data_IF_761257561728
#
_entry.id   IF_761257561728
#
_cell.length_a   1.000
_cell.length_b   1.000
_cell.length_c   1.000
_cell.angle_alpha   90.00
_cell.angle_beta   90.00
_cell.angle_gamma   90.00
#
_symmetry.space_group_name_H-M   'P 1'
#
loop_
_entity.id
_entity.type
_entity.pdbx_description
1 polymer ?
#
# COMPACT_ATOMS: atom_id res chain seq x y z
N UNK A 1 54.17 22.89 47.48
CA UNK A 1 52.59 21.63 46.87
C UNK A 1 51.87 22.09 46.44
N UNK A 2 51.63 23.46 46.07
CA UNK A 2 50.59 23.40 45.28
C UNK A 2 50.33 23.83 43.91
N UNK A 3 51.89 23.27 43.21
CA UNK A 3 51.95 23.48 41.57
C UNK A 3 52.14 22.42 40.94
N UNK A 4 51.79 21.42 41.69
CA UNK A 4 51.71 20.09 41.13
C UNK A 4 50.11 19.32 40.67
N UNK A 5 49.64 20.45 41.59
CA UNK A 5 47.70 20.04 41.38
C UNK A 5 47.24 20.64 40.52
N UNK A 6 47.99 21.94 40.28
CA UNK A 6 47.37 22.80 39.04
C UNK A 6 47.53 22.18 37.74
N UNK A 7 48.77 21.15 37.46
CA UNK A 7 48.95 21.00 36.06
C UNK A 7 48.19 19.46 35.92
N UNK A 8 47.34 19.09 36.73
CA UNK A 8 46.95 17.63 36.70
C UNK A 8 45.02 18.26 36.38
N UNK A 9 44.83 18.68 37.18
CA UNK A 9 43.47 19.45 36.83
C UNK A 9 43.45 20.24 35.19
N UNK A 10 44.60 20.81 34.94
CA UNK A 10 44.15 21.43 33.35
C UNK A 10 44.79 20.44 32.31
N UNK A 11 45.46 18.95 32.89
CA UNK A 11 45.37 17.90 32.00
C UNK A 11 43.47 17.36 31.75
N UNK A 12 42.95 16.87 32.95
CA UNK A 12 42.11 16.59 33.01
C UNK A 12 41.13 17.49 32.25
N UNK A 13 40.84 18.36 32.41
CA UNK A 13 39.90 19.33 31.55
C UNK A 13 40.19 19.20 30.05
N UNK A 14 40.98 19.01 29.35
CA UNK A 14 41.61 18.93 27.97
C UNK A 14 41.53 17.50 27.57
N UNK A 15 41.34 16.41 28.91
CA UNK A 15 41.02 14.98 28.19
C UNK A 15 39.66 15.24 28.56
N UNK A 16 38.93 15.84 28.89
CA UNK A 16 37.31 16.03 28.82
C UNK A 16 36.72 16.77 27.49
N UNK A 17 37.44 17.23 27.21
CA UNK A 17 37.14 17.90 25.76
C UNK A 17 37.23 16.93 24.77
N UNK A 18 38.25 15.86 24.64
CA UNK A 18 38.61 15.25 23.33
C UNK A 18 37.36 13.56 23.08
N UNK A 19 36.58 13.71 24.46
CA UNK A 19 35.50 12.62 24.11
C UNK A 19 34.38 12.94 23.66
N UNK A 20 34.17 13.91 22.92
CA UNK A 20 32.97 14.77 22.27
C UNK A 20 33.06 14.85 20.44
N UNK A 21 34.15 14.21 19.95
CA UNK A 21 34.67 14.65 18.54
C UNK A 21 34.06 13.25 17.78
N UNK A 22 33.66 12.11 18.40
CA UNK A 22 33.69 10.93 17.58
C UNK A 22 31.82 11.03 17.55
N UNK A 23 31.00 11.42 17.80
CA UNK A 23 29.63 11.57 17.95
C UNK A 23 29.05 12.43 16.32
N UNK A 24 29.59 13.03 16.65
CA UNK A 24 29.87 14.18 15.56
C UNK A 24 30.05 13.82 14.24
N UNK A 25 31.49 13.43 14.37
CA UNK A 25 31.90 13.51 12.86
C UNK A 25 31.06 11.62 12.21
N UNK A 26 30.98 11.24 13.27
CA UNK A 26 29.86 9.88 12.64
C UNK A 26 28.21 10.18 12.05
N UNK A 27 27.51 11.03 12.76
CA UNK A 27 25.94 11.97 12.58
C UNK A 27 26.81 12.43 11.12
N UNK A 28 27.67 13.58 10.69
CA UNK A 28 27.49 14.32 9.93
C UNK A 28 27.99 12.99 8.63
N UNK A 29 28.71 12.27 8.90
CA UNK A 29 28.93 10.79 6.99
C UNK A 29 27.61 10.30 7.54
N UNK A 30 26.86 10.21 7.86
CA UNK A 30 25.89 9.51 7.89
C UNK A 30 24.62 10.38 6.68
N UNK A 31 24.84 11.72 7.55
CA UNK A 31 23.97 12.83 6.49
C UNK A 31 24.84 13.02 5.06
N UNK A 32 25.88 12.97 5.16
CA UNK A 32 26.61 13.29 3.75
C UNK A 32 26.46 11.61 2.55
N UNK A 33 26.46 10.66 3.04
CA UNK A 33 25.79 9.72 2.33
C UNK A 33 24.37 9.59 2.26
N UNK A 34 23.11 9.87 2.92
CA UNK A 34 21.77 10.25 2.71
C UNK A 34 21.57 11.51 1.62
N UNK A 35 22.56 12.49 1.64
CA UNK A 35 22.88 13.19 0.37
C UNK A 35 22.65 12.36 -0.94
N UNK A 36 23.99 11.57 -0.87
CA UNK A 36 24.05 10.54 -1.98
C UNK A 36 22.87 9.79 -2.56
N UNK A 37 21.71 9.56 -1.68
CA UNK A 37 20.79 8.59 -2.02
C UNK A 37 19.44 9.64 -2.46
N UNK A 38 19.71 10.65 -2.19
CA UNK A 38 18.22 12.21 -2.57
C UNK A 38 18.41 11.85 -3.91
N UNK A 39 19.25 11.60 -4.89
CA UNK A 39 19.07 11.53 -6.15
C UNK A 39 19.17 10.19 -6.50
N UNK A 40 18.08 9.72 -6.68
CA UNK A 40 17.95 8.26 -7.50
C UNK A 40 18.48 8.41 -8.53
N UNK A 41 19.26 7.22 -9.30
CA UNK A 41 19.42 6.88 -10.87
C UNK A 41 18.18 6.68 -12.03
N UNK A 42 17.44 6.34 -11.15
CA UNK A 42 15.99 5.80 -11.91
C UNK A 42 15.01 5.14 -11.35
N UNK A 43 13.56 5.58 -11.89
CA UNK A 43 12.31 5.13 -10.97
C UNK A 43 11.77 4.92 -12.12
N UNK A 44 11.53 3.48 -12.56
CA UNK A 44 10.51 2.85 -13.63
C UNK A 44 9.26 2.77 -13.02
N UNK A 45 7.87 2.67 -13.79
CA UNK A 45 6.88 2.10 -13.26
C UNK A 45 6.35 1.10 -14.39
N UNK A 46 5.84 0.21 -14.42
CA UNK A 46 5.89 -0.88 -15.27
C UNK A 46 4.40 -1.13 -14.81
N UNK A 47 3.30 -1.37 -16.15
CA UNK A 47 2.32 -2.48 -15.88
C UNK A 47 2.20 -3.74 -16.65
N UNK A 48 2.34 -4.64 -15.48
CA UNK A 48 2.32 -5.81 -16.55
C UNK A 48 0.51 -6.54 -16.24
N UNK A 49 0.76 -7.52 -16.95
CA UNK A 49 -0.89 -8.12 -17.40
C UNK A 49 -1.52 -7.36 -18.20
N UNK A 50 -2.57 -8.22 -18.38
CA UNK A 50 -4.02 -7.85 -19.24
C UNK A 50 -5.31 -7.93 -18.89
N UNK A 51 -6.13 -7.50 -19.02
CA UNK A 51 -7.39 -7.77 -18.48
C UNK A 51 -7.90 -6.94 -16.80
N UNK A 52 -8.29 -7.13 -16.00
CA UNK A 52 -8.85 -6.70 -15.13
C UNK A 52 -7.89 -6.87 -13.27
N UNK A 53 -7.06 -7.85 -14.17
CA UNK A 53 -6.23 -8.21 -12.47
C UNK A 53 -4.72 -7.78 -13.42
N UNK A 54 -3.94 -6.75 -13.09
CA UNK A 54 -3.20 -6.61 -13.26
C UNK A 54 -1.79 -6.34 -12.23
N UNK A 55 -0.45 -6.08 -12.57
CA UNK A 55 0.67 -6.17 -11.59
C UNK A 55 1.17 -4.53 -11.80
N UNK A 56 1.48 -3.66 -11.12
CA UNK A 56 2.37 -2.37 -11.00
C UNK A 56 3.59 -2.96 -10.47
N UNK A 57 4.56 -3.06 -10.98
CA UNK A 57 6.08 -2.89 -10.59
C UNK A 57 6.43 -2.02 -10.58
N UNK A 58 7.18 -1.43 -9.73
CA UNK A 58 8.38 -0.14 -9.40
C UNK A 58 9.16 -0.40 -9.35
N UNK A 59 9.80 0.22 -10.19
CA UNK A 59 11.88 -0.32 -9.53
C UNK A 59 12.41 1.31 -9.39
N UNK A 60 12.97 1.18 -8.57
CA UNK A 60 14.22 2.18 -7.59
C UNK A 60 15.48 2.02 -8.04
N UNK A 61 16.09 2.38 -8.80
CA UNK A 61 17.97 2.19 -8.71
C UNK A 61 18.50 3.26 -8.15
N UNK A 62 19.05 3.27 -7.17
CA UNK A 62 20.04 4.33 -6.62
C UNK A 62 21.17 4.54 -6.48
N UNK A 63 22.26 5.54 -7.20
CA UNK A 63 24.04 5.69 -7.35
C UNK A 63 24.45 5.07 -6.28
N UNK A 64 24.18 4.83 -5.17
CA UNK A 64 25.08 4.83 -3.71
C UNK A 64 25.10 3.36 -3.69
N UNK A 65 26.26 2.59 -3.00
CA UNK A 65 25.96 0.79 -2.63
C UNK A 65 26.14 0.34 -1.19
N UNK A 66 27.27 1.53 -0.50
CA UNK A 66 27.37 1.78 0.88
C UNK A 66 26.12 1.84 1.93
N UNK A 67 26.43 0.91 3.43
CA UNK A 67 25.53 0.20 3.59
C UNK A 67 24.14 1.33 4.29
N UNK A 68 23.04 0.57 4.14
CA UNK A 68 21.92 -0.01 4.90
C UNK A 68 21.24 0.76 6.37
N UNK A 69 21.39 1.36 6.38
CA UNK A 69 21.15 2.62 7.39
C UNK A 69 19.71 3.61 7.03
N UNK A 70 19.93 3.22 5.50
CA UNK A 70 18.83 4.47 4.95
C UNK A 70 17.26 3.68 4.94
N UNK A 71 16.05 3.83 5.05
CA UNK A 71 15.12 3.41 4.93
C UNK A 71 14.18 4.16 3.51
N UNK A 72 13.24 3.18 2.78
CA UNK A 72 13.28 3.20 1.32
C UNK A 72 11.60 3.29 1.98
N UNK A 73 11.03 4.03 1.03
CA UNK A 73 8.97 4.26 1.61
C UNK A 73 8.26 4.82 0.40
N UNK A 74 8.12 4.23 -0.36
CA UNK A 74 7.01 4.27 -1.51
C UNK A 74 5.20 4.73 -1.25
N UNK A 75 5.36 5.63 -1.98
CA UNK A 75 3.42 6.03 -1.43
C UNK A 75 2.80 5.95 -2.79
N UNK A 76 2.28 5.06 -2.36
CA UNK A 76 1.21 4.85 -3.88
C UNK A 76 -0.31 5.50 -3.97
N UNK A 77 -0.56 6.24 -5.02
CA UNK A 77 -2.07 6.85 -4.86
C UNK A 77 -2.87 6.13 -5.79
N UNK A 78 -4.04 5.17 -5.65
CA UNK A 78 -4.59 4.93 -6.39
C UNK A 78 -6.07 5.41 -6.52
N UNK A 79 -5.85 5.42 -8.32
CA UNK A 79 -7.49 6.15 -8.40
C UNK A 79 -8.84 5.21 -7.87
N UNK A 80 -9.95 5.61 -7.60
CA UNK A 80 -10.92 4.91 -7.76
C UNK A 80 -11.27 3.71 -8.49
N UNK A 81 -10.81 3.74 -9.52
CA UNK A 81 -11.17 2.57 -10.66
C UNK A 81 -10.51 1.42 -10.27
N UNK A 82 -9.68 1.18 -9.46
CA UNK A 82 -8.93 0.01 -8.88
C UNK A 82 -8.89 -0.41 -7.47
N UNK A 83 -8.76 -1.24 -6.85
CA UNK A 83 -8.25 -1.67 -5.48
C UNK A 83 -7.04 -2.72 -5.42
N UNK A 84 -6.53 -3.02 -4.45
CA UNK A 84 -5.40 -3.84 -3.89
C UNK A 84 -6.17 -4.84 -3.25
N UNK A 85 -6.31 -6.00 -3.27
CA UNK A 85 -6.72 -7.41 -2.43
C UNK A 85 -5.73 -7.64 -1.50
N UNK A 86 -6.18 -7.31 -0.37
CA UNK A 86 -5.69 -7.40 0.99
C UNK A 86 -5.10 -9.02 1.24
N UNK A 87 -6.13 -9.61 0.44
CA UNK A 87 -6.13 -11.17 0.82
C UNK A 87 -4.81 -11.55 -0.15
N UNK A 88 -4.92 -11.46 -1.07
CA UNK A 88 -3.27 -11.60 -2.25
C UNK A 88 -2.33 -10.96 -1.62
N UNK A 89 -2.56 -9.76 -0.79
CA UNK A 89 -1.08 -9.29 -0.08
C UNK A 89 -0.60 -9.85 0.62
N UNK A 90 -1.48 -10.48 1.59
CA UNK A 90 -0.93 -11.48 2.86
C UNK A 90 -0.94 -12.48 2.67
N UNK A 91 -0.96 -13.39 1.18
CA UNK A 91 -0.12 -14.23 1.10
C UNK A 91 0.91 -13.88 0.07
N UNK A 92 1.39 -12.67 -0.30
CA UNK A 92 2.51 -12.24 -1.16
C UNK A 92 3.57 -11.41 0.08
N UNK A 93 3.00 -11.45 1.61
CA UNK A 93 3.51 -11.31 2.33
C UNK A 93 5.05 -11.86 2.89
N UNK A 94 5.21 -13.12 2.96
CA UNK A 94 5.83 -14.04 3.31
C UNK A 94 6.98 -14.66 2.24
N UNK A 95 7.08 -13.83 1.13
CA UNK A 95 7.65 -14.29 0.04
C UNK A 95 8.26 -13.16 -0.92
N UNK A 96 7.51 -11.78 -0.12
CA UNK A 96 8.18 -10.45 -0.90
C UNK A 96 9.42 -10.15 -0.47
N UNK A 97 9.99 -9.11 -0.81
CA UNK A 97 11.46 -8.06 0.13
C UNK A 97 11.14 -6.80 0.17
N UNK A 98 9.56 -6.97 0.31
CA UNK A 98 8.45 -5.77 0.61
C UNK A 98 7.56 -5.80 1.38
N UNK A 99 6.98 -4.78 2.45
CA UNK A 99 5.89 -4.68 3.00
C UNK A 99 4.93 -3.78 3.03
N UNK A 100 3.61 -3.87 2.49
CA UNK A 100 2.77 -2.82 2.36
C UNK A 100 1.98 -2.40 3.83
N UNK A 101 1.25 -1.29 4.02
CA UNK A 101 0.37 -0.73 4.53
C UNK A 101 -0.45 0.58 3.99
N UNK A 102 -2.15 0.14 4.03
CA UNK A 102 -2.56 1.20 3.19
C UNK A 102 -3.17 2.14 4.33
N UNK A 103 -3.38 3.49 4.19
CA UNK A 103 -3.89 4.23 4.45
C UNK A 103 -5.48 4.64 4.06
N UNK A 104 -7.07 4.76 4.19
CA UNK A 104 -7.64 5.20 3.93
C UNK A 104 -8.55 5.94 4.79
N UNK A 105 -8.72 7.60 4.52
CA UNK A 105 -9.82 7.77 5.60
C UNK A 105 -11.07 7.52 5.66
N UNK A 106 -11.30 7.01 7.22
CA UNK A 106 -12.43 6.82 8.00
C UNK A 106 -13.78 5.89 7.29
N UNK A 107 -13.80 4.82 7.82
CA UNK A 107 -14.70 3.93 8.02
C UNK A 107 -15.74 4.34 8.93
N UNK A 108 -16.64 4.10 9.36
CA UNK A 108 -18.17 4.21 9.67
C UNK A 108 -18.22 2.70 10.22
N UNK A 109 -18.42 2.40 11.87
CA UNK A 109 -18.34 0.64 12.10
C UNK A 109 -19.42 0.51 12.15
N UNK A 110 -21.00 0.12 10.98
CA UNK A 110 -22.10 0.35 10.82
C UNK A 110 -22.03 -1.46 10.24
N UNK A 111 -20.82 -2.33 9.07
CA UNK A 111 -20.56 -3.22 8.84
C UNK A 111 -20.26 -4.31 9.61
N UNK A 112 -19.80 -4.51 10.99
CA UNK A 112 -19.31 -5.64 11.71
C UNK A 112 -20.86 -6.35 12.50
N UNK A 113 -22.15 -5.31 12.41
CA UNK A 113 -23.37 -5.61 12.79
C UNK A 113 -24.34 -6.46 12.47
N UNK A 114 -23.71 -7.42 11.07
CA UNK A 114 -24.46 -7.97 9.98
C UNK A 114 -24.76 -9.32 10.52
N UNK A 115 -23.12 -9.66 10.87
CA UNK A 115 -23.30 -11.39 10.85
C UNK A 115 -23.29 -11.98 12.19
N UNK A 116 -23.98 -11.15 13.00
CA UNK A 116 -24.05 -11.66 14.52
C UNK A 116 -25.59 -11.88 14.73
N UNK A 117 -26.57 -11.85 13.80
CA UNK A 117 -28.12 -11.92 14.15
C UNK A 117 -28.44 -13.30 13.69
N UNK A 118 -27.97 -14.69 12.74
CA UNK A 118 -28.67 -15.39 12.57
C UNK A 118 -27.72 -16.53 13.18
N UNK A 119 -27.52 -16.36 14.50
CA UNK A 119 -26.55 -17.80 14.96
C UNK A 119 -27.19 -18.18 16.13
N UNK A 120 -28.03 -18.30 16.73
CA UNK A 120 -28.72 -18.49 18.10
C UNK A 120 -29.34 -20.13 17.74
N UNK A 121 -28.37 -21.00 17.71
CA UNK A 121 -28.69 -22.42 17.82
C UNK A 121 -27.73 -23.69 17.96
N UNK A 122 -26.18 -23.29 18.32
CA UNK A 122 -25.39 -24.33 18.63
C UNK A 122 -24.29 -24.15 19.54
N UNK A 123 -24.57 -24.38 20.65
CA UNK A 123 -23.56 -23.60 21.37
C UNK A 123 -22.12 -24.25 21.88
N UNK A 124 -21.81 -25.27 21.05
CA UNK A 124 -20.71 -25.97 21.43
C UNK A 124 -19.57 -25.83 20.38
N UNK A 125 -19.92 -25.66 18.85
CA UNK A 125 -19.22 -25.25 17.92
C UNK A 125 -18.52 -23.62 17.85
N UNK A 126 -19.04 -23.35 18.84
CA UNK A 126 -18.71 -21.93 18.46
C UNK A 126 -17.41 -21.16 19.33
N UNK A 127 -16.58 -22.11 20.04
CA UNK A 127 -15.14 -21.46 20.78
C UNK A 127 -14.25 -21.88 19.46
N UNK A 128 -14.47 -22.99 18.76
CA UNK A 128 -13.06 -22.93 17.96
C UNK A 128 -13.44 -22.51 16.66
N UNK A 129 -14.43 -22.30 15.73
CA UNK A 129 -14.50 -21.46 14.67
C UNK A 129 -14.13 -19.90 15.04
N UNK A 130 -14.83 -19.22 16.58
CA UNK A 130 -14.13 -18.27 17.07
C UNK A 130 -12.48 -17.85 16.85
N UNK A 131 -12.16 -18.99 17.47
CA UNK A 131 -10.45 -19.41 17.77
C UNK A 131 -9.53 -19.35 16.19
N UNK A 132 -9.82 -19.95 15.20
CA UNK A 132 -10.11 -20.38 14.24
C UNK A 132 -10.30 -19.05 13.10
N UNK A 133 -11.08 -18.19 13.57
CA UNK A 133 -11.47 -16.86 13.00
C UNK A 133 -10.34 -16.01 13.50
N UNK A 134 -10.15 -15.85 14.99
CA UNK A 134 -9.55 -15.08 15.09
C UNK A 134 -7.52 -15.56 14.79
N UNK A 135 -7.48 -16.53 15.03
CA UNK A 135 -6.56 -16.86 14.08
C UNK A 135 -5.90 -16.98 12.35
N UNK A 136 -7.06 -16.40 11.99
CA UNK A 136 -6.97 -16.07 10.44
C UNK A 136 -6.72 -14.53 10.53
N UNK A 137 -7.97 -14.05 10.89
CA UNK A 137 -8.14 -12.86 11.62
C UNK A 137 -6.48 -12.22 12.04
N UNK A 138 -6.24 -13.00 13.28
CA UNK A 138 -4.44 -12.59 13.66
C UNK A 138 -3.49 -12.81 12.52
N UNK A 139 -3.38 -13.76 11.71
CA UNK A 139 -2.45 -14.16 10.71
C UNK A 139 -2.23 -12.89 9.36
N UNK A 140 -3.74 -12.28 9.27
CA UNK A 140 -3.68 -11.14 8.40
C UNK A 140 -3.04 -9.91 8.90
N UNK A 141 -2.39 -10.08 9.56
CA UNK A 141 -2.25 -8.91 10.80
C UNK A 141 -0.67 -8.36 10.29
N UNK A 142 0.04 -8.43 8.97
CA UNK A 142 1.48 -7.91 8.57
C UNK A 142 0.60 -7.39 7.36
N UNK A 143 -0.43 -6.77 7.31
CA UNK A 143 -0.41 -5.54 6.30
C UNK A 143 -1.40 -4.64 6.78
N UNK A 144 -0.99 -3.50 7.51
CA UNK A 144 -2.01 -2.89 8.62
C UNK A 144 -2.23 -2.00 7.42
N UNK A 145 -3.40 -2.65 7.07
CA UNK A 145 -4.68 -1.74 6.70
C UNK A 145 -5.73 -0.75 6.93
N UNK A 146 -5.16 0.51 7.83
CA UNK A 146 -6.28 0.87 8.57
C UNK A 146 -7.63 1.14 7.70
N UNK A 147 -8.00 0.59 7.05
CA UNK A 147 -9.69 0.66 6.24
C UNK A 147 -9.67 -0.46 5.32
N UNK A 148 -10.81 -1.39 5.58
CA UNK A 148 -11.49 -2.27 4.84
C UNK A 148 -11.57 -2.25 3.58
N UNK A 149 -10.83 -1.78 2.75
CA UNK A 149 -11.05 -2.52 0.90
C UNK A 149 -12.34 -3.34 0.74
N UNK A 150 -13.54 -2.19 0.63
CA UNK A 150 -14.41 -3.36 0.16
C UNK A 150 -14.48 -3.58 -1.28
N UNK A 151 -14.47 -5.17 -1.77
CA UNK A 151 -13.76 -5.39 -3.20
C UNK A 151 -15.35 -5.83 -3.97
N UNK A 152 -16.74 -5.72 -3.12
CA UNK A 152 -17.61 -5.11 -3.88
C UNK A 152 -18.15 -4.23 -4.78
N UNK A 153 -17.94 -3.36 -3.57
CA UNK A 153 -17.75 -1.37 -3.95
C UNK A 153 -17.43 -0.67 -5.77
N UNK A 154 -18.47 -0.58 -6.66
CA UNK A 154 -17.99 0.08 -7.74
C UNK A 154 -17.46 1.26 -8.19
N UNK A 155 -16.49 1.09 -9.25
CA UNK A 155 -15.69 2.19 -9.15
C UNK A 155 -16.77 3.79 -8.89
N UNK A 156 -17.77 4.00 -9.53
CA UNK A 156 -18.47 5.03 -9.38
C UNK A 156 -18.86 5.66 -7.93
N UNK A 157 -18.92 4.60 -6.70
CA UNK A 157 -19.19 5.10 -5.19
C UNK A 157 -17.68 4.51 -4.03
N UNK A 158 -16.66 3.99 -4.87
CA UNK A 158 -15.54 3.92 -4.13
C UNK A 158 -14.83 5.51 -4.53
N UNK A 159 -13.78 5.41 -3.30
CA UNK A 159 -12.56 6.62 -3.02
C UNK A 159 -11.16 6.41 -3.77
N UNK A 160 -10.70 7.35 -3.84
CA UNK A 160 -9.17 6.67 -4.15
C UNK A 160 -8.35 6.43 -2.55
N UNK A 161 -7.48 5.76 -3.06
CA UNK A 161 -6.69 5.33 -1.39
C UNK A 161 -4.86 5.20 -1.56
N UNK A 162 -4.05 5.36 -0.62
CA UNK A 162 -2.92 5.15 -0.49
C UNK A 162 -2.21 4.25 -0.05
N UNK A 163 -1.40 3.72 -0.38
CA UNK A 163 -0.65 2.79 0.10
C UNK A 163 0.57 2.87 0.18
N UNK A 164 1.39 3.03 1.39
CA UNK A 164 2.96 3.45 1.74
C UNK A 164 3.76 1.31 1.67
N UNK A 165 4.19 1.46 0.69
CA UNK A 165 5.31 0.03 1.00
C UNK A 165 6.57 0.34 1.37
N UNK A 166 6.92 -0.24 1.62
CA UNK A 166 8.16 -0.46 2.51
C UNK A 166 9.31 -1.78 1.71
N UNK A 167 9.98 -1.36 0.82
CA UNK A 167 10.65 -2.15 0.47
C UNK A 167 12.08 -2.13 1.52
N UNK A 168 12.53 -3.58 1.51
CA UNK A 168 13.88 -4.12 2.13
C UNK A 168 14.80 -4.56 1.40
N UNK A 169 15.89 -4.53 1.27
CA UNK A 169 16.84 -4.93 1.10
C UNK A 169 17.95 -6.53 1.12
N UNK A 170 17.10 -7.55 0.11
CA UNK A 170 17.92 -9.06 0.24
C UNK A 170 19.07 -8.96 0.51
N UNK A 171 19.83 -8.12 -0.10
CA UNK A 171 21.61 -8.11 -0.03
C UNK A 171 22.11 -6.99 0.46
N UNK A 172 23.00 -6.94 1.28
CA UNK A 172 24.19 -5.92 1.78
C UNK A 172 23.90 -4.99 1.18
N UNK A 173 23.95 -4.85 -0.57
CA UNK A 173 24.56 -3.86 -1.16
C UNK A 173 23.67 -3.28 -2.53
N UNK A 174 21.91 -3.65 -2.29
CA UNK A 174 21.23 -3.44 -2.93
C UNK A 174 20.74 -1.99 -3.74
N UNK A 175 21.27 -1.67 -4.07
CA UNK A 175 20.79 0.03 -5.57
C UNK A 175 19.69 -0.59 -6.34
N UNK A 176 18.72 -1.30 -6.07
CA UNK A 176 17.94 -1.80 -7.13
C UNK A 176 16.36 -2.14 -6.08
N UNK A 177 15.19 -1.72 -5.74
CA UNK A 177 14.84 -1.80 -4.80
C UNK A 177 13.30 -2.39 -6.36
N UNK A 178 12.84 -3.38 -6.47
CA UNK A 178 11.59 -3.60 -7.20
C UNK A 178 10.70 -4.64 -6.38
N UNK A 179 9.29 -3.64 -6.97
CA UNK A 179 8.20 -4.01 -5.46
C UNK A 179 6.95 -4.14 -6.87
N UNK A 180 6.06 -5.47 -6.37
CA UNK A 180 5.25 -5.86 -7.80
C UNK A 180 3.57 -5.29 -6.91
N UNK A 181 3.03 -4.56 -7.39
CA UNK A 181 1.80 -4.57 -6.33
C UNK A 181 0.76 -4.94 -7.35
N UNK A 182 -0.18 -6.33 -7.10
CA UNK A 182 -1.67 -6.74 -7.38
C UNK A 182 -2.17 -5.36 -7.14
N UNK A 183 -2.84 -5.32 -8.34
CA UNK A 183 -3.94 -4.15 -8.90
C UNK A 183 -5.14 -5.34 -9.53
N UNK A 184 -6.48 -4.44 -9.01
CA UNK A 184 -7.93 -5.31 -9.83
C UNK A 184 -8.39 -3.77 -10.37
N UNK A 185 -8.97 -4.22 -11.34
CA UNK A 185 -10.19 -2.93 -12.27
C UNK A 185 -11.25 -3.20 -11.46
N UNK A 186 -12.15 -2.10 -10.99
CA UNK A 186 -13.48 -2.21 -10.10
C UNK A 186 -14.68 -1.94 -11.12
N UNK A 187 -15.38 -2.61 -11.12
CA UNK A 187 -16.69 -2.31 -11.85
C UNK A 187 -16.98 -0.93 -12.23
N UNK A 188 -17.59 -0.88 -13.55
CA UNK A 188 -18.07 0.69 -13.95
C UNK A 188 -19.43 0.57 -14.51
N UNK A 189 -19.75 1.80 -14.47
CA UNK A 189 -21.28 1.79 -14.86
C UNK A 189 -21.00 2.19 -16.49
N UNK A 190 -22.05 0.96 -17.08
CA UNK A 190 -22.00 0.55 -18.53
C UNK A 190 -21.90 2.48 -19.21
N UNK A 191 -21.30 2.37 -20.06
CA UNK A 191 -21.30 4.00 -21.14
C UNK A 191 -22.37 3.77 -22.33
N UNK A 192 -23.06 5.32 -22.44
CA UNK A 192 -24.36 5.72 -22.61
C UNK A 192 -23.56 6.27 -24.70
N UNK A 193 -21.60 6.64 -24.24
CA UNK A 193 -21.15 7.56 -25.09
C UNK A 193 -20.91 6.57 -26.38
N UNK A 194 -21.35 5.59 -26.42
CA UNK A 194 -20.64 4.18 -27.29
C UNK A 194 -18.98 3.85 -26.62
N UNK A 195 -18.68 4.60 -26.01
CA UNK A 195 -17.00 3.86 -25.52
C UNK A 195 -17.51 2.60 -24.69
N UNK A 196 -16.73 1.67 -25.34
CA UNK A 196 -16.53 0.32 -24.37
C UNK A 196 -15.25 0.49 -23.60
N UNK A 197 -14.60 1.20 -23.53
CA UNK A 197 -13.20 1.20 -22.81
C UNK A 197 -13.29 2.27 -21.89
N UNK A 198 -12.55 2.26 -20.73
CA UNK A 198 -12.63 3.61 -19.74
C UNK A 198 -11.03 3.58 -19.93
N UNK A 199 -10.41 4.87 -19.83
CA UNK A 199 -8.76 4.43 -19.18
C UNK A 199 -8.65 5.20 -18.13
N UNK A 200 -7.70 4.14 -17.85
CA UNK A 200 -7.53 4.40 -15.44
C UNK A 200 -6.11 4.64 -15.88
N UNK A 201 -5.61 5.98 -15.42
CA UNK A 201 -4.36 6.46 -15.20
C UNK A 201 -3.93 6.23 -13.65
N UNK A 202 -2.68 5.63 -13.71
CA UNK A 202 -1.97 5.39 -11.86
C UNK A 202 -0.68 6.03 -12.30
N UNK A 203 -1.22 7.50 -11.60
CA UNK A 203 0.74 8.24 -10.86
C UNK A 203 2.02 7.63 -11.02
N UNK A 204 2.76 7.85 -10.64
CA UNK A 204 3.90 7.53 -9.94
C UNK A 204 4.02 7.65 -8.63
N UNK A 205 4.67 6.52 -7.70
CA UNK A 205 4.90 6.72 -6.75
C UNK A 205 5.87 8.43 -6.04
N UNK A 206 5.25 8.42 -4.72
CA UNK A 206 6.33 9.41 -4.29
C UNK A 206 7.46 8.66 -3.61
N UNK A 207 8.39 9.14 -3.68
CA UNK A 207 9.92 8.27 -2.90
C UNK A 207 10.05 9.27 -2.02
N UNK A 208 10.56 8.40 -0.74
CA UNK A 208 10.69 9.01 0.42
C UNK A 208 11.41 7.88 1.05
N UNK A 209 13.09 8.73 1.88
CA UNK A 209 14.17 8.32 2.25
C UNK A 209 13.91 8.86 4.06
N UNK A 210 14.25 7.75 4.63
CA UNK A 210 15.07 8.28 5.88
C UNK A 210 15.91 7.43 6.31
N UNK A 211 16.72 8.29 7.29
CA UNK A 211 17.85 7.71 8.10
C UNK A 211 17.85 7.98 9.94
N UNK A 212 17.87 6.44 10.34
CA UNK A 212 18.25 6.79 11.62
C UNK A 212 19.33 7.62 12.44
N UNK A 213 20.11 7.95 11.68
CA UNK A 213 21.57 8.31 11.98
C UNK A 213 21.47 9.94 11.83
N UNK A 214 21.09 10.60 10.62
CA UNK A 214 20.71 11.61 10.29
C UNK A 214 19.72 12.32 11.36
N UNK A 215 20.02 13.28 12.44
CA UNK A 215 18.71 13.94 13.14
C UNK A 215 18.67 15.25 12.66
N UNK A 216 19.13 15.85 11.60
CA UNK A 216 19.32 16.78 10.84
C UNK A 216 18.90 16.65 9.55
N UNK A 217 17.60 16.54 9.16
CA UNK A 217 17.19 16.54 7.88
C UNK A 217 16.52 17.58 6.96
N UNK A 218 16.59 18.93 8.25
CA UNK A 218 16.29 20.25 8.01
C UNK A 218 17.09 20.54 6.87
N UNK A 219 18.61 20.49 6.82
CA UNK A 219 19.77 20.63 6.62
C UNK A 219 19.79 20.25 4.97
N UNK A 220 19.21 19.67 4.56
CA UNK A 220 18.69 18.98 3.12
C UNK A 220 17.94 19.58 1.69
N UNK A 221 18.22 21.13 2.32
CA UNK A 221 17.73 22.08 0.74
C UNK A 221 18.35 21.66 -0.46
N UNK A 222 17.47 21.39 -1.35
CA UNK A 222 16.38 21.57 -1.37
C UNK A 222 15.26 20.60 -1.64
N UNK A 223 15.23 19.47 -0.93
CA UNK A 223 14.46 18.31 -0.77
C UNK A 223 13.31 18.75 0.85
N UNK A 224 11.97 18.55 0.30
CA UNK A 224 11.15 19.02 1.33
C UNK A 224 10.65 17.55 2.32
N UNK A 225 10.75 17.70 3.56
CA UNK A 225 10.70 16.88 4.52
C UNK A 225 9.22 16.71 4.73
N UNK A 226 8.52 15.67 4.80
CA UNK A 226 6.83 15.13 5.10
C UNK A 226 6.93 14.07 5.94
N UNK A 227 5.96 13.91 6.60
CA UNK A 227 6.01 13.22 7.83
C UNK A 227 4.99 11.62 7.56
N UNK A 228 6.10 10.92 7.83
CA UNK A 228 4.82 9.93 7.22
C UNK A 228 5.04 8.18 8.42
N UNK A 229 4.54 7.23 8.44
CA UNK A 229 4.29 6.15 9.30
C UNK A 229 5.79 5.77 9.36
N UNK A 230 6.34 5.06 10.09
CA UNK A 230 8.00 4.92 10.48
C UNK A 230 8.46 3.46 10.04
N UNK A 231 7.10 2.57 10.04
CA UNK A 231 6.95 1.57 9.63
C UNK A 231 5.67 0.67 9.39
N UNK A 232 5.54 -0.61 8.38
CA UNK A 232 4.23 -1.17 8.43
C UNK A 232 3.51 -1.15 9.15
N UNK A 233 4.04 -1.95 10.29
CA UNK A 233 3.68 -2.44 11.88
C UNK A 233 2.71 -1.14 12.67
N UNK A 234 3.84 -0.18 13.06
CA UNK A 234 3.25 0.81 13.86
C UNK A 234 3.19 1.84 13.67
N UNK A 235 1.94 2.66 14.46
CA UNK A 235 1.78 3.97 14.16
C UNK A 235 2.10 5.23 14.44
N UNK A 236 3.29 4.61 14.72
CA UNK A 236 4.56 6.11 14.86
C UNK A 236 4.32 6.91 13.64
N UNK A 237 4.46 8.34 13.77
CA UNK A 237 5.33 8.84 12.58
C UNK A 237 6.17 9.45 12.57
N UNK A 238 6.94 9.69 11.46
CA UNK A 238 7.99 9.99 11.42
C UNK A 238 8.86 10.93 10.32
N UNK A 239 9.94 11.38 9.96
CA UNK A 239 9.81 12.58 9.18
C UNK A 239 10.96 11.68 7.77
N UNK A 240 10.00 12.25 6.76
CA UNK A 240 11.25 11.45 5.75
C UNK A 240 11.31 12.75 4.97
N UNK A 241 12.45 12.31 4.08
CA UNK A 241 12.93 13.28 2.71
C UNK A 241 12.31 12.89 1.86
N UNK A 242 11.76 13.77 1.55
CA UNK A 242 11.13 13.44 -0.31
C UNK A 242 11.61 13.44 -1.17
N UNK A 243 12.42 12.59 -2.64
CA UNK A 243 12.78 12.82 -3.25
C UNK A 243 12.35 13.20 -4.67
N UNK A 244 12.56 14.09 -5.31
CA UNK A 244 12.36 14.37 -6.67
C UNK A 244 12.76 13.79 -7.36
N UNK A 245 12.11 12.91 -8.27
CA UNK A 245 12.53 12.27 -9.51
C UNK A 245 12.92 13.08 -10.73
N UNK A 246 14.15 12.71 -11.07
CA UNK A 246 15.27 12.73 -12.05
C UNK A 246 14.55 13.73 -13.25
N UNK A 247 13.55 12.39 -13.78
CA UNK A 247 12.53 12.64 -14.77
C UNK A 247 11.17 13.23 -14.98
N UNK A 248 11.05 13.53 -16.18
CA UNK A 248 9.51 13.46 -16.08
C UNK A 248 8.99 12.31 -16.14
N UNK A 249 8.43 11.96 -14.79
CA UNK A 249 7.87 10.59 -15.04
C UNK A 249 6.25 10.35 -15.14
N UNK A 250 6.07 10.04 -17.15
CA UNK A 250 5.01 10.06 -17.23
C UNK A 250 3.71 8.70 -16.50
N UNK A 251 2.68 9.82 -16.05
CA UNK A 251 1.45 8.35 -15.75
C UNK A 251 1.16 7.30 -16.37
N UNK A 252 1.18 6.14 -16.00
CA UNK A 252 0.98 4.77 -16.64
C UNK A 252 -0.37 4.37 -16.44
N UNK A 253 -0.75 4.30 -18.08
CA UNK A 253 -2.41 4.24 -18.23
C UNK A 253 -2.83 3.16 -18.67
N UNK A 254 -3.87 2.39 -18.23
CA UNK A 254 -4.86 1.24 -18.90
C UNK A 254 -5.92 1.47 -19.34
N UNK A 255 -6.56 0.57 -19.95
CA UNK A 255 -8.09 0.55 -20.61
C UNK A 255 -8.54 -0.93 -19.89
N UNK A 256 -9.99 -0.23 -19.37
CA UNK A 256 -10.57 -1.03 -18.30
C UNK A 256 -11.95 -1.54 -19.65
N UNK A 257 -12.86 -2.72 -19.54
CA UNK A 257 -13.82 -2.56 -20.48
C UNK A 257 -15.23 -2.25 -19.65
N UNK A 258 -15.91 -1.64 -20.57
CA UNK A 258 -17.38 -0.99 -19.55
C UNK A 258 -18.64 -1.87 -20.74
N UNK A 259 -19.35 -1.53 -20.10
CA UNK A 259 -20.87 -2.08 -20.78
C UNK A 259 -21.48 -1.24 -21.60
N UNK A 260 -22.48 -1.20 -22.46
CA UNK A 260 -22.98 -0.58 -23.20
C UNK A 260 -24.21 -0.31 -22.92
N UNK A 261 -24.57 0.88 -21.80
CA UNK A 261 -25.65 1.25 -21.52
C UNK A 261 -26.85 1.60 -22.44
N UNK A 262 -26.68 1.62 -24.28
CA UNK A 262 -28.01 1.23 -24.99
C UNK A 262 -28.46 -0.28 -24.85
N UNK A 263 -27.71 -1.03 -24.97
CA UNK A 263 -28.56 -2.13 -24.61
C UNK A 263 -29.10 -2.49 -23.49
N UNK A 264 -28.84 -1.67 -22.23
CA UNK A 264 -29.59 -2.28 -20.90
C UNK A 264 -30.94 -2.42 -20.85
N UNK A 265 -31.98 -1.81 -21.61
CA UNK A 265 -33.59 -1.66 -21.96
C UNK A 265 -33.87 -3.07 -22.32
N UNK A 266 -32.90 -3.61 -23.90
CA UNK A 266 -33.08 -4.61 -24.34
C UNK A 266 -32.72 -5.92 -23.74
N UNK A 267 -31.72 -6.07 -23.01
CA UNK A 267 -31.04 -7.05 -22.09
C UNK A 267 -32.11 -7.22 -21.26
N UNK A 268 -32.49 -6.28 -20.22
CA UNK A 268 -33.32 -6.64 -19.58
C UNK A 268 -34.56 -7.12 -19.70
N UNK A 269 -35.20 -6.38 -20.63
CA UNK A 269 -36.68 -6.68 -21.80
C UNK A 269 -35.87 -8.49 -21.76
N UNK A 270 -35.39 -8.47 -22.27
CA UNK A 270 -34.94 -9.86 -22.68
C UNK A 270 -34.78 -11.28 -21.62
N UNK A 271 -34.14 -10.80 -20.76
CA UNK A 271 -34.08 -11.32 -19.05
C UNK A 271 -35.66 -11.79 -18.90
N UNK A 272 -36.46 -10.59 -18.45
CA UNK A 272 -37.32 -10.37 -17.62
C UNK A 272 -38.46 -11.37 -18.62
N UNK A 273 -38.41 -11.17 -20.16
CA UNK A 273 -39.38 -11.96 -20.91
C UNK A 273 -39.26 -13.77 -20.66
N UNK A 274 -37.65 -13.90 -20.76
CA UNK A 274 -37.10 -15.60 -20.51
C UNK A 274 -37.69 -15.84 -18.72
N UNK A 275 -37.66 -15.36 -18.12
CA UNK A 275 -37.61 -15.29 -16.45
C UNK A 275 -39.44 -15.76 -16.34
N UNK A 276 -40.00 -14.99 -17.42
CA UNK A 276 -41.31 -15.17 -16.89
C UNK A 276 -41.88 -15.91 -17.77
N UNK A 277 -41.70 -17.04 -19.21
CA UNK A 277 -41.70 -18.15 -19.69
C UNK A 277 -41.16 -19.30 -18.97
N UNK A 278 -39.94 -19.14 -18.54
CA UNK A 278 -39.59 -20.43 -17.66
C UNK A 278 -40.34 -20.63 -16.15
N UNK A 279 -40.91 -19.49 -15.48
CA UNK A 279 -41.99 -19.42 -14.21
C UNK A 279 -43.10 -19.91 -14.63
N UNK A 280 -44.02 -19.66 -16.06
CA UNK A 280 -44.98 -20.42 -15.95
C UNK A 280 -44.61 -21.61 -16.83
N UNK A 281 -43.68 -21.99 -17.42
CA UNK A 281 -43.43 -23.59 -17.85
C UNK A 281 -43.42 -24.31 -16.51
N UNK A 282 -42.33 -23.94 -15.65
CA UNK A 282 -42.49 -24.36 -14.42
C UNK A 282 -43.44 -24.45 -13.01
N UNK A 283 -44.21 -23.56 -13.46
CA UNK A 283 -45.53 -23.41 -12.65
C UNK A 283 -46.38 -24.47 -13.05
N UNK A 284 -46.50 -24.39 -14.50
CA UNK A 284 -47.55 -25.58 -15.35
C UNK A 284 -46.82 -26.63 -14.90
N UNK A 285 -45.75 -27.16 -14.77
CA UNK A 285 -45.01 -28.48 -14.59
C UNK A 285 -44.98 -29.05 -13.14
N UNK A 286 -45.62 -28.15 -12.60
CA UNK A 286 -45.64 -28.42 -10.87
C UNK A 286 -46.87 -28.96 -10.46
N UNK A 287 -47.93 -27.47 -11.34
CA UNK A 287 -49.37 -28.05 -11.40
C UNK A 287 -50.10 -29.76 -11.67
N UNK A 288 -48.85 -29.92 -12.92
CA UNK A 288 -49.59 -31.20 -14.13
C UNK A 288 -48.96 -32.49 -13.11
N UNK A 289 -48.00 -32.10 -12.59
CA UNK A 289 -47.40 -33.28 -11.77
C UNK A 289 -47.56 -33.29 -9.95
N UNK A 290 -48.95 -32.73 -9.78
CA UNK A 290 -48.80 -32.58 -8.27
C UNK A 290 -48.16 -32.28 -7.05
N UNK A 291 -47.06 -31.90 -7.27
CA UNK A 291 -45.86 -31.34 -6.31
C UNK A 291 -46.29 -30.48 -5.39
N UNK A 292 -47.41 -30.06 -5.56
CA UNK A 292 -48.18 -29.13 -4.71
C UNK A 292 -49.46 -29.82 -4.71
#
# INVERSE_FOLDING_TARGET
>A
MYFKLFYVVSALSLFSKCLCLGEKDEIQNHCDLLRQWLAPSSVRVELNKKGFHREVTTTVEFRSKELSSVKVLLIHRWPRDVYVDPYQLASLSDQNNWKVRCRATRYSITQCKILLQTTVMYKTCIVYIYFLFNYFCVKLCKILLDSAIDLEVPAHKASGFVTYVYPFSTGPTSKLFKVTIPIHGRYHKPSFDGKMLKSVDIEVPELLLRSEKCAQLSSLEPHTVVDAPCTASNSSTCSWVKVKPQQDLNPVSFQLPVGDGSLVAHVCGGTLLVTMICCVALSKYMWKHQVI
#
